data_IF_620619353318
#
_entry.id   IF_620619353318
#
_cell.length_a   1.000
_cell.length_b   1.000
_cell.length_c   1.000
_cell.angle_alpha   90.00
_cell.angle_beta   90.00
_cell.angle_gamma   90.00
#
_symmetry.space_group_name_H-M   'P 1'
#
loop_
_entity.id
_entity.type
_entity.pdbx_description
1 polymer ?
#
# COMPACT_ATOMS: atom_id res chain seq x y z
N UNK A 1 -4.75 8.35 22.89
CA UNK A 1 -5.84 8.50 21.91
C UNK A 1 -4.89 6.97 20.90
N UNK A 2 -5.54 6.21 20.58
CA UNK A 2 -5.41 5.42 19.39
C UNK A 2 -5.80 5.77 17.86
N UNK A 3 -5.00 5.13 17.05
CA UNK A 3 -5.77 5.58 15.50
C UNK A 3 -6.01 4.42 15.09
N UNK A 4 -7.20 4.30 14.26
CA UNK A 4 -7.04 2.69 13.19
C UNK A 4 -7.28 3.44 11.99
N UNK A 5 -6.79 2.93 11.05
CA UNK A 5 -7.50 3.59 9.78
C UNK A 5 -7.64 2.04 9.02
N UNK A 6 -8.68 2.46 8.43
CA UNK A 6 -9.40 1.46 7.29
C UNK A 6 -8.70 1.77 5.87
N UNK A 7 -8.40 0.32 5.61
CA UNK A 7 -8.21 0.66 4.05
C UNK A 7 -8.98 0.01 2.89
N UNK A 8 -9.70 0.48 1.61
CA UNK A 8 -10.43 0.93 0.99
C UNK A 8 -9.96 -0.11 -0.04
N UNK A 9 -9.81 -1.42 -0.55
CA UNK A 9 -9.68 -2.17 -1.67
C UNK A 9 -10.51 -2.94 -2.22
N UNK A 10 -10.84 -2.21 -3.99
CA UNK A 10 -12.31 -2.83 -4.79
C UNK A 10 -11.60 -4.26 -4.61
N UNK A 11 -10.95 -5.29 -4.47
CA UNK A 11 -10.92 -6.08 -4.52
C UNK A 11 -10.39 -7.17 -2.84
N UNK A 12 -11.72 -7.91 -2.28
CA UNK A 12 -10.41 -8.16 -1.39
C UNK A 12 -11.45 -9.75 -1.11
N UNK A 13 -11.02 -10.65 -0.47
CA UNK A 13 -11.50 -12.51 -0.75
C UNK A 13 -11.88 -12.46 -1.65
N UNK A 14 -11.25 -12.12 -3.03
CA UNK A 14 -11.91 -12.19 -4.47
C UNK A 14 -12.87 -11.97 -4.89
N UNK A 15 -13.34 -10.62 -4.17
CA UNK A 15 -14.93 -9.94 -3.89
C UNK A 15 -14.54 -8.80 -4.93
N UNK A 16 -15.39 -8.61 -5.73
CA UNK A 16 -15.42 -7.17 -6.75
C UNK A 16 -16.07 -6.01 -5.58
N UNK A 17 -16.01 -4.81 -5.25
CA UNK A 17 -16.66 -3.96 -4.59
C UNK A 17 -16.51 -2.41 -5.10
N UNK A 18 -17.65 -2.02 -5.59
CA UNK A 18 -17.83 -0.28 -6.05
C UNK A 18 -17.49 0.16 -5.02
N UNK A 19 -16.65 0.24 -4.06
CA UNK A 19 -16.28 1.05 -3.07
C UNK A 19 -15.40 2.15 -3.46
N UNK A 20 -15.54 3.52 -3.87
CA UNK A 20 -15.17 4.47 -4.56
C UNK A 20 -14.93 5.11 -3.35
N UNK A 21 -13.44 6.46 -3.34
CA UNK A 21 -13.27 7.35 -2.50
C UNK A 21 -13.85 8.24 -3.35
N UNK A 22 -14.71 8.81 -2.51
CA UNK A 22 -15.47 10.19 -3.18
C UNK A 22 -14.94 11.62 -3.35
N UNK A 23 -13.97 11.50 -2.09
CA UNK A 23 -13.07 13.17 -2.05
C UNK A 23 -11.47 12.65 -1.51
N UNK A 24 -10.39 12.58 -2.33
CA UNK A 24 -9.46 11.80 -2.12
C UNK A 24 -8.49 13.44 -1.64
N UNK A 25 -8.69 14.67 -1.67
CA UNK A 25 -8.10 15.47 -0.91
C UNK A 25 -8.26 15.93 0.57
N UNK A 26 -9.98 15.28 0.74
CA UNK A 26 -10.73 15.87 1.72
C UNK A 26 -9.87 14.57 3.06
N UNK A 27 -9.59 13.21 2.47
CA UNK A 27 -9.58 12.32 3.06
C UNK A 27 -7.62 11.94 3.32
N UNK A 28 -7.15 13.07 2.41
CA UNK A 28 -5.22 13.16 2.06
C UNK A 28 -5.12 14.42 3.14
N UNK A 29 -5.64 15.15 3.43
CA UNK A 29 -5.74 16.51 4.11
C UNK A 29 -6.09 15.68 5.75
N UNK A 30 -7.19 15.33 6.05
CA UNK A 30 -6.73 14.07 7.39
C UNK A 30 -5.97 13.34 7.81
N UNK A 31 -5.17 12.22 6.54
CA UNK A 31 -4.14 11.92 6.72
C UNK A 31 -2.75 12.28 7.00
N UNK A 32 -2.90 14.21 6.79
CA UNK A 32 -1.65 14.97 6.89
C UNK A 32 -1.72 15.02 8.28
N UNK A 33 -3.04 15.63 8.48
CA UNK A 33 -3.20 15.82 9.95
C UNK A 33 -3.04 15.05 10.87
N UNK A 34 -3.20 13.70 10.67
CA UNK A 34 -2.55 12.47 11.61
C UNK A 34 -1.59 12.49 11.46
N UNK A 35 -1.03 12.64 10.43
CA UNK A 35 0.87 12.17 10.34
C UNK A 35 1.53 13.03 11.16
N UNK A 36 0.99 14.31 10.96
CA UNK A 36 1.72 15.55 12.01
C UNK A 36 1.68 15.35 13.44
N UNK A 37 0.39 14.59 13.44
CA UNK A 37 0.21 14.60 15.14
C UNK A 37 0.82 13.19 15.68
N UNK A 38 1.17 12.43 14.90
CA UNK A 38 1.69 11.23 14.98
C UNK A 38 3.63 11.58 14.99
N UNK A 39 4.04 12.49 14.22
CA UNK A 39 5.24 12.93 14.07
C UNK A 39 6.06 13.65 15.50
N UNK A 40 4.22 14.21 16.30
CA UNK A 40 4.93 15.10 17.33
C UNK A 40 5.48 14.29 18.93
N UNK A 41 5.66 12.50 18.57
CA UNK A 41 5.50 11.44 18.99
C UNK A 41 7.04 11.34 19.16
N UNK A 42 7.32 11.14 20.23
CA UNK A 42 9.11 9.76 20.59
C UNK A 42 8.63 8.38 20.91
N UNK A 43 7.51 7.99 20.39
CA UNK A 43 7.48 6.54 19.81
C UNK A 43 7.37 5.74 18.31
N UNK A 44 8.31 5.17 18.73
CA UNK A 44 8.58 4.41 17.12
C UNK A 44 7.55 3.59 16.85
N UNK A 45 6.79 3.36 17.14
CA UNK A 45 5.08 2.69 16.76
C UNK A 45 4.34 4.04 16.37
N UNK A 46 4.09 5.12 16.61
CA UNK A 46 3.58 6.27 16.53
C UNK A 46 3.95 6.72 14.88
N UNK A 47 5.85 6.85 15.30
CA UNK A 47 6.48 6.67 13.61
C UNK A 47 6.99 5.91 12.41
N UNK A 48 6.19 4.88 12.59
CA UNK A 48 5.79 3.27 11.94
C UNK A 48 4.09 3.81 11.20
N UNK A 49 3.56 4.12 12.21
CA UNK A 49 2.26 4.36 12.21
C UNK A 49 1.87 5.90 11.25
N UNK A 50 3.17 7.08 11.43
CA UNK A 50 3.25 7.76 10.50
C UNK A 50 3.46 7.75 9.06
N UNK A 51 4.67 6.29 8.79
CA UNK A 51 4.79 6.23 7.59
C UNK A 51 4.01 5.47 6.67
N UNK A 52 3.15 4.82 7.69
CA UNK A 52 2.12 4.19 7.15
C UNK A 52 1.06 4.85 6.26
N UNK A 53 0.62 5.70 7.35
CA UNK A 53 -0.74 6.76 6.35
C UNK A 53 0.04 7.55 5.31
N UNK A 54 1.23 7.99 5.13
CA UNK A 54 2.42 8.19 3.97
C UNK A 54 2.06 7.54 2.49
N UNK A 55 1.61 6.13 3.08
CA UNK A 55 1.78 5.12 1.83
C UNK A 55 -0.02 5.03 1.72
N UNK A 56 -0.59 5.55 2.91
CA UNK A 56 -1.94 5.55 2.59
C UNK A 56 -2.14 6.91 1.28
N UNK A 57 -2.06 7.65 1.89
CA UNK A 57 -1.61 9.04 0.68
C UNK A 57 -1.32 8.61 -0.96
N UNK A 58 -0.46 7.99 -0.78
CA UNK A 58 -0.07 7.71 -2.14
C UNK A 58 -0.62 6.54 -2.70
N UNK A 59 -1.66 5.53 -1.81
CA UNK A 59 -2.04 4.78 -2.20
C UNK A 59 -3.61 5.27 -3.23
N UNK A 60 -4.53 5.71 -2.05
CA UNK A 60 -5.73 7.15 -2.42
C UNK A 60 -5.44 7.55 -3.66
N UNK A 61 -4.12 8.13 -4.07
CA UNK A 61 -3.33 8.94 -5.24
C UNK A 61 -3.42 7.97 -6.64
N UNK A 62 -3.66 6.44 -6.35
CA UNK A 62 -2.83 5.56 -7.44
C UNK A 62 -1.45 5.52 -7.91
N UNK A 63 -0.82 6.35 -6.72
CA UNK A 63 0.72 6.36 -6.84
C UNK A 63 1.40 5.12 -6.75
N UNK A 64 2.61 4.67 -7.40
CA UNK A 64 3.36 3.27 -7.18
C UNK A 64 3.45 3.27 -5.98
N UNK A 65 3.69 1.62 -5.37
CA UNK A 65 3.81 1.64 -4.19
C UNK A 65 5.26 2.19 -3.53
N UNK A 66 5.19 2.37 -2.76
CA UNK A 66 6.29 2.90 -1.58
C UNK A 66 7.60 1.58 -1.34
N UNK A 67 6.93 0.65 -0.87
CA UNK A 67 7.94 -0.39 -0.51
C UNK A 67 7.44 -1.46 -1.50
N UNK A 68 8.39 -2.61 -1.43
CA UNK A 68 8.18 -3.83 -2.59
C UNK A 68 7.35 -4.55 -1.65
N UNK A 69 6.40 -5.58 -2.63
CA UNK A 69 5.26 -6.63 -2.28
C UNK A 69 6.23 -7.70 -2.15
N UNK A 70 6.58 -8.12 -0.71
CA UNK A 70 7.16 -9.66 -0.79
C UNK A 70 6.18 -10.69 -0.07
N UNK A 71 4.40 -10.63 -0.25
CA UNK A 71 4.13 -11.63 -0.01
C UNK A 71 3.89 -12.63 -0.83
N UNK A 72 3.77 -13.96 -0.40
CA UNK A 72 3.95 -15.33 -1.25
C UNK A 72 5.98 -15.86 -1.16
N UNK A 73 6.59 -14.40 -0.22
CA UNK A 73 7.76 -14.79 0.17
C UNK A 73 8.12 -14.63 1.22
N UNK A 74 7.55 -13.87 2.19
CA UNK A 74 7.70 -13.79 3.77
C UNK A 74 6.49 -13.74 4.54
N UNK A 75 5.42 -13.64 3.73
CA UNK A 75 3.52 -13.81 4.38
C UNK A 75 2.75 -14.60 3.18
N UNK A 76 2.00 -15.08 3.26
CA UNK A 76 0.93 -15.72 2.67
C UNK A 76 -0.45 -15.83 3.21
N UNK A 77 -1.65 -16.22 2.53
CA UNK A 77 -2.79 -16.41 3.52
C UNK A 77 -3.06 -18.05 2.87
N UNK A 78 -3.72 -18.41 3.59
CA UNK A 78 -4.55 -19.21 3.79
C UNK A 78 -5.82 -19.35 4.28
N UNK A 79 -6.66 -20.32 3.65
CA UNK A 79 -8.56 -20.66 3.37
C UNK A 79 -8.43 -21.51 4.68
N UNK A 80 -10.09 -21.08 4.70
CA UNK A 80 -10.67 -22.23 5.93
C UNK A 80 -10.57 -23.73 5.09
N UNK A 81 -10.10 -23.85 4.00
CA UNK A 81 -10.09 -24.85 2.71
C UNK A 81 -8.89 -25.64 2.95
N UNK A 82 -7.46 -25.09 3.33
CA UNK A 82 -6.52 -25.26 3.49
C UNK A 82 -5.72 -24.69 2.04
N UNK A 83 -6.51 -23.88 0.95
CA UNK A 83 -5.29 -23.63 0.11
C UNK A 83 -4.54 -22.32 0.45
N UNK A 84 -3.55 -22.33 0.03
CA UNK A 84 -2.45 -21.30 0.66
C UNK A 84 -1.91 -20.45 -1.08
N UNK A 85 -1.74 -19.20 -0.61
CA UNK A 85 -2.25 -18.07 -1.99
C UNK A 85 -1.90 -16.84 -0.98
N UNK A 86 -0.65 -16.44 -1.86
CA UNK A 86 0.14 -15.15 -1.94
C UNK A 86 -0.59 -13.89 -0.91
N UNK A 87 -1.66 -14.09 -1.55
CA UNK A 87 -2.47 -12.48 -0.91
C UNK A 87 -3.76 -13.02 -1.52
N UNK A 88 -4.71 -11.94 -0.31
CA UNK A 88 -6.30 -12.25 -0.63
C UNK A 88 -6.25 -10.99 -1.54
N UNK A 89 -6.01 -10.13 -2.09
CA UNK A 89 -5.48 -9.56 -2.80
C UNK A 89 -6.25 -8.93 -4.19
N UNK A 90 -5.95 -10.14 -4.87
CA UNK A 90 -5.51 -11.04 -6.20
C UNK A 90 -7.32 -10.35 -6.88
N UNK A 91 -7.24 -10.30 -8.11
CA UNK A 91 -8.59 -10.50 -9.11
C UNK A 91 -9.13 -11.94 -8.39
N UNK A 92 -8.21 -13.08 -9.16
CA UNK A 92 -8.46 -14.42 -9.09
C UNK A 92 -7.66 -15.16 -7.92
N UNK A 93 -8.30 -16.19 -7.55
CA UNK A 93 -7.83 -16.73 -6.84
C UNK A 93 -6.35 -17.43 -7.10
N UNK A 94 -5.16 -17.25 -6.88
CA UNK A 94 -4.16 -17.50 -6.98
C UNK A 94 -3.66 -18.71 -6.19
N UNK A 95 -3.35 -20.31 -6.04
CA UNK A 95 -3.45 -21.57 -5.29
C UNK A 95 -2.21 -21.72 -5.42
N UNK A 96 -1.20 -21.74 -4.70
CA UNK A 96 0.23 -22.22 -4.02
C UNK A 96 0.11 -23.44 -4.13
N UNK A 97 -0.98 -23.78 -3.31
CA UNK A 97 -1.40 -25.48 -3.28
C UNK A 97 -2.39 -25.26 -1.99
N UNK A 98 -2.16 -27.51 -1.58
CA UNK A 98 -3.33 -26.87 -0.28
C UNK A 98 -2.65 -28.23 0.77
N UNK A 99 -2.56 -27.74 2.19
CA UNK A 99 -2.35 -28.51 3.09
C UNK A 99 -3.36 -29.24 3.49
N UNK A 100 -4.56 -29.66 2.98
CA UNK A 100 -5.05 -30.94 3.29
C UNK A 100 -4.75 -32.04 2.29
N UNK A 101 -3.57 -31.63 1.00
CA UNK A 101 -3.07 -32.90 0.45
C UNK A 101 -1.63 -33.03 0.49
N UNK A 102 -1.22 -31.90 0.85
CA UNK A 102 0.58 -31.92 0.70
C UNK A 102 1.42 -31.12 1.57
N UNK A 103 2.44 -31.67 2.40
CA UNK A 103 3.00 -31.40 3.09
C UNK A 103 3.40 -29.80 2.84
N UNK A 104 4.06 -28.64 4.05
CA UNK A 104 4.48 -27.14 3.63
C UNK A 104 5.73 -27.53 2.79
N UNK A 105 6.05 -28.55 3.42
CA UNK A 105 7.72 -28.44 2.34
C UNK A 105 7.53 -28.81 0.62
N UNK A 106 6.42 -29.89 0.41
CA UNK A 106 6.22 -30.10 -0.78
C UNK A 106 5.56 -28.89 -1.63
N UNK A 107 4.79 -28.29 -1.13
CA UNK A 107 3.66 -26.96 -1.29
C UNK A 107 4.75 -26.10 -1.84
N UNK A 108 5.81 -25.97 -0.91
CA UNK A 108 6.20 -24.34 -0.76
C UNK A 108 7.41 -24.40 -2.08
N UNK A 109 8.07 -26.04 -2.30
CA UNK A 109 8.85 -26.08 -3.19
C UNK A 109 8.59 -26.43 -4.73
N UNK A 110 7.23 -26.81 -5.19
CA UNK A 110 6.39 -27.16 -5.95
C UNK A 110 6.59 -26.06 -6.89
N UNK A 111 6.26 -26.49 -7.94
CA UNK A 111 6.18 -25.78 -9.84
C UNK A 111 5.29 -24.69 -9.45
N UNK A 112 3.87 -25.46 -9.26
CA UNK A 112 2.62 -24.33 -8.92
C UNK A 112 3.35 -22.96 -8.10
N UNK A 113 4.03 -23.59 -6.82
CA UNK A 113 4.40 -22.12 -6.03
C UNK A 113 5.18 -20.97 -6.33
N UNK A 114 6.38 -21.42 -7.41
CA UNK A 114 6.97 -20.88 -7.99
C UNK A 114 6.61 -20.35 -9.14
N UNK A 115 5.53 -20.96 -9.49
CA UNK A 115 4.69 -19.89 -10.60
C UNK A 115 3.48 -19.01 -9.96
N UNK A 116 3.31 -18.64 -9.10
CA UNK A 116 2.30 -17.98 -8.28
C UNK A 116 3.39 -16.82 -7.47
N UNK A 117 4.72 -17.51 -7.19
CA UNK A 117 5.64 -16.16 -6.38
C UNK A 117 6.68 -15.27 -7.99
N UNK A 118 6.49 -15.53 -9.24
CA UNK A 118 6.65 -14.91 -10.13
C UNK A 118 5.62 -14.03 -10.55
N UNK A 119 3.98 -14.85 -10.62
CA UNK A 119 2.91 -13.33 -10.71
C UNK A 119 3.00 -12.37 -9.31
N UNK A 120 3.44 -13.07 -8.46
CA UNK A 120 3.50 -11.76 -7.51
C UNK A 120 4.35 -10.95 -7.32
N UNK A 121 5.83 -11.54 -8.26
CA UNK A 121 6.93 -10.26 -8.61
C UNK A 121 6.82 -9.44 -9.57
N UNK A 122 5.24 -9.58 -10.51
CA UNK A 122 5.41 -8.66 -11.22
C UNK A 122 4.00 -8.30 -11.27
N UNK A 123 3.66 -8.43 -9.92
CA UNK A 123 2.28 -7.38 -9.69
C UNK A 123 2.44 -6.02 -9.46
N UNK A 124 1.76 -5.31 -10.23
CA UNK A 124 2.13 -3.94 -10.30
C UNK A 124 1.07 -3.41 -9.65
N UNK A 125 0.14 -3.32 -8.61
CA UNK A 125 -0.97 -3.10 -8.06
C UNK A 125 -0.16 -2.35 -6.67
N UNK A 126 -0.65 -0.99 -6.76
CA UNK A 126 -0.51 -0.30 -5.58
C UNK A 126 -0.91 -0.73 -3.82
N UNK A 127 -1.28 -1.56 -3.45
CA UNK A 127 -1.78 -2.08 -2.64
C UNK A 127 -1.31 -1.88 -1.36
N UNK A 128 -1.90 -1.18 -0.22
CA UNK A 128 -0.84 -0.27 1.07
C UNK A 128 -1.77 -1.23 1.89
N UNK A 129 -2.25 -2.46 2.10
CA UNK A 129 -2.54 -3.13 3.65
C UNK A 129 -1.72 -3.10 4.31
N UNK A 130 -2.07 -3.77 5.22
CA UNK A 130 -0.99 -3.33 6.95
C UNK A 130 -0.32 -5.33 6.98
N UNK A 131 -1.70 -6.03 6.45
CA UNK A 131 -0.86 -7.44 6.33
C UNK A 131 0.23 -7.63 5.31
N UNK A 132 -0.08 -6.84 4.00
CA UNK A 132 1.58 -7.02 3.14
C UNK A 132 2.36 -5.77 3.54
N UNK A 133 1.78 -4.50 4.00
CA UNK A 133 3.07 -3.49 4.33
C UNK A 133 4.09 -3.45 5.70
N UNK A 134 3.40 -3.94 6.65
CA UNK A 134 3.99 -4.06 7.79
C UNK A 134 5.34 -5.02 7.75
N UNK A 135 5.64 -6.13 7.24
CA UNK A 135 5.93 -7.02 7.13
C UNK A 135 7.56 -6.32 6.54
N UNK A 136 7.20 -6.05 5.51
CA UNK A 136 7.74 -4.99 4.36
C UNK A 136 8.78 -3.75 4.88
N UNK A 137 7.72 -2.84 5.80
CA UNK A 137 8.16 -2.15 6.53
C UNK A 137 9.35 -2.44 7.58
N UNK A 138 9.23 -3.41 8.21
CA UNK A 138 10.30 -3.90 8.85
C UNK A 138 11.87 -4.81 8.51
N UNK A 139 11.31 -5.30 6.89
CA UNK A 139 12.66 -5.87 5.98
C UNK A 139 13.18 -4.54 6.00
N UNK A 140 12.25 -3.47 5.12
CA UNK A 140 12.89 -1.94 4.81
C UNK A 140 13.03 -1.40 5.47
N UNK A 141 13.19 -1.97 6.74
CA UNK A 141 13.49 -0.42 7.89
C UNK A 141 13.95 0.88 8.01
N UNK A 142 14.82 0.94 6.56
CA UNK A 142 15.96 2.03 6.21
C UNK A 142 14.62 2.92 5.61
N UNK A 143 14.16 2.62 5.16
CA UNK A 143 13.04 3.24 4.21
C UNK A 143 12.09 4.48 5.30
N UNK A 144 11.23 3.30 5.81
CA UNK A 144 10.44 4.39 6.83
C UNK A 144 11.53 5.41 7.77
N UNK A 145 12.65 4.69 8.08
CA UNK A 145 13.15 5.39 9.18
C UNK A 145 13.89 6.47 8.58
N UNK A 146 14.67 6.35 7.56
CA UNK A 146 14.53 7.86 6.70
C UNK A 146 14.08 9.14 6.67
N UNK A 147 12.51 8.22 6.26
CA UNK A 147 11.76 9.40 6.00
C UNK A 147 11.18 9.92 7.64
N UNK A 148 11.16 9.63 8.39
CA UNK A 148 10.60 9.54 9.50
C UNK A 148 12.18 10.83 10.28
N UNK A 149 13.04 10.31 10.25
CA UNK A 149 14.23 11.23 10.51
C UNK A 149 14.28 12.42 9.64
N UNK A 150 14.32 12.62 8.20
CA UNK A 150 14.18 13.56 7.55
C UNK A 150 12.80 14.83 8.05
N UNK A 151 11.47 13.83 8.44
CA UNK A 151 10.50 14.92 8.86
C UNK A 151 10.45 15.42 10.21
N UNK A 152 11.23 14.08 10.88
CA UNK A 152 11.68 15.39 12.32
C UNK A 152 12.64 16.23 12.52
N UNK A 153 13.69 15.78 11.68
CA UNK A 153 14.36 17.03 11.49
C UNK A 153 14.05 18.28 11.10
N UNK A 154 12.73 18.47 9.55
CA UNK A 154 12.56 19.11 8.93
C UNK A 154 11.11 20.09 10.12
N UNK A 155 10.97 19.48 10.82
CA UNK A 155 9.83 19.70 12.60
C UNK A 155 10.71 20.66 12.78
N UNK A 156 11.88 20.09 13.57
CA UNK A 156 12.64 20.83 14.75
C UNK A 156 13.78 21.73 14.18
N UNK A 157 14.21 22.02 13.22
CA UNK A 157 15.31 22.86 12.97
C UNK A 157 14.80 24.35 11.87
N UNK A 158 13.57 23.83 10.68
CA UNK A 158 12.92 23.82 10.27
C UNK A 158 11.60 24.87 10.44
N UNK A 159 10.83 24.42 11.51
CA UNK A 159 9.27 24.60 11.57
C UNK A 159 8.33 23.73 10.77
N UNK A 160 8.65 23.20 9.84
CA UNK A 160 8.00 22.84 8.56
C UNK A 160 7.14 21.18 8.98
N UNK A 161 6.08 21.25 8.70
CA UNK A 161 5.34 19.82 9.16
C UNK A 161 5.38 19.28 7.46
N UNK A 162 4.89 18.00 7.74
CA UNK A 162 4.74 16.86 6.64
C UNK A 162 3.71 17.77 5.75
N UNK A 163 3.17 17.69 4.68
CA UNK A 163 2.64 18.07 3.51
C UNK A 163 2.47 17.11 2.86
N UNK A 164 1.17 16.58 2.19
CA UNK A 164 0.44 15.71 1.31
C UNK A 164 0.92 16.08 -0.12
N UNK A 165 1.51 17.55 -0.02
CA UNK A 165 1.92 17.80 -1.91
C UNK A 165 3.65 17.54 -1.93
N UNK A 166 3.81 16.63 -0.56
CA UNK A 166 4.69 15.86 -0.97
C UNK A 166 4.43 14.50 -2.23
N UNK A 167 3.28 14.64 -2.35
CA UNK A 167 2.93 13.46 -3.55
C UNK A 167 2.57 14.09 -4.89
N UNK A 168 3.43 13.92 -5.83
CA UNK A 168 4.03 14.75 -7.11
C UNK A 168 2.33 14.61 -7.28
N UNK A 169 1.40 13.86 -7.46
CA UNK A 169 0.13 14.20 -8.53
C UNK A 169 -0.64 15.20 -7.61
N UNK A 170 -0.29 15.12 -6.23
CA UNK A 170 -1.41 15.99 -5.23
C UNK A 170 -0.72 17.65 -5.66
N UNK A 171 0.25 17.42 -5.82
CA UNK A 171 1.36 18.94 -6.06
C UNK A 171 1.31 19.35 -7.37
N UNK A 172 0.86 18.16 -8.31
CA UNK A 172 0.63 18.91 -9.40
C UNK A 172 -0.78 19.24 -9.78
N UNK A 173 -2.04 18.91 -9.27
CA UNK A 173 -3.13 19.41 -8.81
C UNK A 173 -2.66 20.71 -8.04
N UNK A 174 -2.38 21.14 -7.34
CA UNK A 174 -2.47 22.19 -6.54
C UNK A 174 -1.46 23.54 -7.58
N UNK A 175 -0.63 23.07 -8.38
CA UNK A 175 0.03 23.82 -9.45
C UNK A 175 -0.72 24.08 -10.56
N UNK A 176 -1.88 23.67 -10.84
CA UNK A 176 -3.21 23.50 -11.71
C UNK A 176 -2.19 22.64 -13.12
N UNK A 177 -1.94 21.53 -12.70
CA UNK A 177 -1.42 20.56 -14.41
C UNK A 177 -2.29 19.42 -13.99
N UNK A 178 -3.12 19.46 -13.26
CA UNK A 178 -4.07 18.20 -13.08
C UNK A 178 -5.45 18.71 -12.54
N UNK A 179 -6.47 18.08 -13.62
CA UNK A 179 -7.60 18.72 -13.20
C UNK A 179 -8.40 18.00 -11.57
N UNK A 180 -9.59 18.58 -11.14
CA UNK A 180 -9.99 18.09 -10.07
C UNK A 180 -10.72 16.38 -10.47
N UNK A 181 -11.50 17.11 -11.58
CA UNK A 181 -12.20 15.66 -12.36
C UNK A 181 -10.80 14.36 -12.53
N UNK A 182 -9.63 14.65 -13.07
CA UNK A 182 -8.80 14.01 -13.35
C UNK A 182 -8.13 13.41 -12.27
N UNK A 183 -8.13 14.05 -10.72
CA UNK A 183 -8.03 13.38 -10.01
C UNK A 183 -8.57 12.46 -9.14
N UNK A 184 -9.83 13.10 -9.20
CA UNK A 184 -11.52 11.94 -8.78
C UNK A 184 -11.87 10.50 -9.83
N UNK A 185 -11.10 11.22 -11.30
CA UNK A 185 -10.99 9.81 -11.91
C UNK A 185 -10.29 8.56 -11.44
N UNK A 186 -9.35 8.84 -10.74
CA UNK A 186 -7.72 7.84 -10.79
C UNK A 186 -8.99 6.69 -10.36
N UNK A 187 -8.68 5.31 -10.87
CA UNK A 187 -8.65 4.32 -10.15
C UNK A 187 -8.01 3.79 -8.99
N UNK A 188 -8.41 3.79 -8.12
CA UNK A 188 -7.99 2.69 -6.90
C UNK A 188 -7.49 1.50 -7.58
N UNK A 189 -6.35 1.02 -8.09
CA UNK A 189 -5.84 -0.17 -8.61
C UNK A 189 -7.19 -1.22 -9.37
N UNK A 190 -8.31 -0.76 -10.25
CA UNK A 190 -8.82 -1.97 -10.98
C UNK A 190 -7.90 -1.70 -11.82
N UNK A 191 -7.03 -2.84 -11.94
CA UNK A 191 -6.10 -4.04 -13.21
C UNK A 191 -5.54 -2.53 -13.48
N UNK A 192 -4.07 -2.16 -13.17
CA UNK A 192 -3.21 -1.63 -14.03
C UNK A 192 -2.84 -2.75 -15.20
N UNK A 193 -3.75 -3.33 -16.23
CA UNK A 193 -3.34 -4.28 -17.37
C UNK A 193 -3.65 -3.47 -18.94
N UNK A 194 -4.38 -1.98 -18.34
CA UNK A 194 -5.40 -1.73 -19.50
C UNK A 194 -5.67 0.00 -19.67
N UNK A 195 -4.75 0.45 -18.75
CA UNK A 195 -4.80 1.98 -18.65
C UNK A 195 -3.03 2.35 -18.88
N UNK A 196 -2.89 3.09 -19.87
CA UNK A 196 -1.55 3.95 -19.76
C UNK A 196 -0.97 4.81 -19.28
N UNK A 197 -1.98 5.32 -18.40
CA UNK A 197 -1.90 6.63 -17.54
C UNK A 197 -0.75 6.01 -16.14
N UNK A 198 -0.82 4.60 -15.81
CA UNK A 198 -0.40 4.90 -14.69
C UNK A 198 1.45 4.65 -14.53
N UNK A 199 2.20 4.12 -16.19
CA UNK A 199 3.29 3.98 -16.34
C UNK A 199 4.11 4.87 -16.83
N UNK A 200 3.19 5.95 -17.23
CA UNK A 200 4.22 7.51 -17.79
C UNK A 200 4.01 8.78 -17.23
N UNK A 201 4.17 8.64 -15.62
CA UNK A 201 4.52 9.98 -14.95
C UNK A 201 6.07 9.34 -14.43
N UNK A 202 7.03 9.23 -14.56
CA UNK A 202 8.43 9.25 -14.77
C UNK A 202 8.80 10.88 -14.17
#
# INVERSE_FOLDING_TARGET
MEFATASLHNSFYFVESNNIIKDRLTVAQNFEDLINELLKSNSPKKWFRAYFNHGLINYIFSQKRLLPCDMSFDTFFIDPYGDVMPCNGTKEKQVMGNLNRQSWEELWNSEQAEKVRSFVRNCDRNCWMIGSVSPAMHKYIYKPAAWVIKHKFLRFFKKKKYSMYENKIVRDFRDGKVSKEELDALSTCEGCGKNKSCAEID
#
